data_IF_617876203315
#
_entry.id   IF_617876203315
#
_cell.length_a   1.000
_cell.length_b   1.000
_cell.length_c   1.000
_cell.angle_alpha   90.00
_cell.angle_beta   90.00
_cell.angle_gamma   90.00
#
_symmetry.space_group_name_H-M   'P 1'
#
loop_
_entity.id
_entity.type
_entity.pdbx_description
1 polymer ?
#
# COMPACT_ATOMS: atom_id res chain seq x y z
N UNK A 1 79.32 31.34 22.00
CA UNK A 1 78.85 31.87 20.87
C UNK A 1 78.68 29.96 20.62
N UNK A 2 77.96 29.50 19.63
CA UNK A 2 78.27 28.47 18.63
C UNK A 2 78.20 27.11 19.33
N UNK A 3 77.81 25.82 18.94
CA UNK A 3 76.39 25.60 18.57
C UNK A 3 75.71 24.69 19.16
N UNK A 4 74.57 24.72 18.98
CA UNK A 4 74.36 22.80 19.43
C UNK A 4 73.02 22.57 18.36
N UNK A 5 73.58 21.47 17.29
CA UNK A 5 72.65 20.99 16.41
C UNK A 5 71.48 20.32 16.57
N UNK A 6 69.62 20.42 16.82
CA UNK A 6 68.70 20.06 16.72
C UNK A 6 68.74 18.93 15.46
N UNK A 7 67.63 17.68 15.51
CA UNK A 7 67.60 16.68 13.95
C UNK A 7 66.34 17.37 13.83
N UNK A 8 65.51 17.64 12.38
CA UNK A 8 64.11 17.42 12.12
C UNK A 8 64.04 16.11 12.85
N UNK A 9 63.13 15.76 13.47
CA UNK A 9 62.18 14.50 13.39
C UNK A 9 61.03 14.84 12.59
N UNK A 10 60.65 14.36 11.32
CA UNK A 10 59.60 14.84 10.86
C UNK A 10 58.64 13.72 11.65
N UNK A 11 57.65 14.76 12.00
CA UNK A 11 56.23 13.55 12.89
C UNK A 11 55.28 14.08 11.48
N UNK A 12 55.02 12.41 10.85
CA UNK A 12 53.95 12.61 9.41
C UNK A 12 52.72 12.23 10.68
N UNK A 13 52.13 13.47 10.58
CA UNK A 13 50.63 12.93 11.35
C UNK A 13 50.06 12.44 10.28
N UNK A 14 49.85 11.15 10.09
CA UNK A 14 48.87 10.21 9.38
C UNK A 14 47.60 10.94 9.47
N UNK A 15 46.89 11.91 9.42
CA UNK A 15 45.20 12.23 9.51
C UNK A 15 44.39 10.85 8.34
N UNK A 16 44.71 10.51 9.13
CA UNK A 16 43.53 8.83 9.02
C UNK A 16 42.20 10.00 7.94
N UNK A 17 42.20 10.78 6.98
CA UNK A 17 40.74 10.93 6.82
C UNK A 17 39.77 9.40 6.01
N UNK A 18 39.16 9.13 7.57
CA UNK A 18 37.88 8.38 7.03
C UNK A 18 37.00 9.17 5.90
N UNK A 19 37.43 8.25 4.76
CA UNK A 19 36.41 8.55 3.81
C UNK A 19 35.02 7.38 4.15
N UNK A 20 34.21 8.59 4.71
CA UNK A 20 32.57 8.03 4.95
C UNK A 20 32.69 7.12 3.32
N UNK A 21 32.21 6.05 3.29
CA UNK A 21 31.89 5.36 2.03
C UNK A 21 30.20 6.07 1.61
N UNK A 22 30.52 6.71 0.16
CA UNK A 22 29.17 7.08 -0.03
C UNK A 22 27.70 6.64 -0.46
N UNK A 23 27.98 4.57 -0.35
CA UNK A 23 27.61 3.85 -0.93
C UNK A 23 26.29 3.39 -0.36
N UNK A 24 25.65 3.75 1.26
CA UNK A 24 24.24 3.73 1.50
C UNK A 24 23.89 4.89 1.78
N UNK A 25 22.87 4.75 1.34
CA UNK A 25 21.33 5.65 1.14
C UNK A 25 20.84 5.64 2.26
N UNK A 26 20.73 4.25 2.38
CA UNK A 26 19.95 3.82 3.32
C UNK A 26 20.23 3.30 4.99
N UNK A 27 19.61 3.37 5.69
CA UNK A 27 19.49 3.27 7.19
C UNK A 27 20.46 2.15 7.55
N UNK A 28 21.22 2.17 8.37
CA UNK A 28 21.80 0.64 9.17
C UNK A 28 20.88 -0.65 9.59
N UNK A 29 21.07 -1.13 8.70
CA UNK A 29 20.64 -2.98 9.91
C UNK A 29 21.37 -3.40 10.79
N UNK A 30 22.47 -3.09 10.99
CA UNK A 30 23.72 -3.22 12.33
C UNK A 30 22.47 -2.68 13.65
N UNK A 31 21.55 -1.21 13.40
CA UNK A 31 20.82 -0.60 14.64
C UNK A 31 19.78 -1.11 15.02
N UNK A 32 18.96 -2.02 14.45
CA UNK A 32 17.79 -3.07 14.50
C UNK A 32 17.36 -3.00 15.71
N UNK A 33 16.13 -2.78 16.34
CA UNK A 33 15.60 -3.21 17.32
C UNK A 33 14.59 -4.12 17.28
N UNK A 34 14.04 -5.13 18.01
CA UNK A 34 12.58 -5.73 17.93
C UNK A 34 11.31 -4.97 18.25
N UNK A 35 10.54 -4.79 17.70
CA UNK A 35 9.40 -4.53 18.52
C UNK A 35 8.23 -5.48 18.51
N UNK A 36 8.47 -6.24 19.90
CA UNK A 36 7.72 -7.27 20.25
C UNK A 36 5.66 -6.83 20.37
N UNK A 37 5.00 -7.94 20.49
CA UNK A 37 4.18 -8.25 20.46
C UNK A 37 3.61 -8.95 21.34
N UNK A 38 2.36 -8.72 22.27
CA UNK A 38 1.84 -9.50 23.21
C UNK A 38 0.54 -9.19 23.25
N UNK A 39 -0.40 -10.40 23.17
CA UNK A 39 -2.04 -10.25 23.61
C UNK A 39 -2.34 -10.49 24.73
N UNK A 40 -3.55 -9.87 25.32
CA UNK A 40 -4.50 -10.13 26.43
C UNK A 40 -5.73 -10.55 25.93
N UNK A 41 -6.01 -12.07 25.46
CA UNK A 41 -7.96 -12.36 25.54
C UNK A 41 -8.83 -12.13 26.51
N UNK A 42 -8.40 -11.53 27.80
CA UNK A 42 -9.04 -11.15 28.71
C UNK A 42 -9.30 -9.62 28.73
N UNK A 43 -8.22 -8.77 28.19
CA UNK A 43 -8.47 -7.49 28.27
C UNK A 43 -9.09 -6.76 26.91
N UNK A 44 -8.99 -7.84 25.52
CA UNK A 44 -9.15 -7.65 24.59
C UNK A 44 -8.29 -6.31 23.89
N UNK A 45 -6.87 -6.44 24.23
CA UNK A 45 -5.37 -5.86 24.05
C UNK A 45 -4.63 -5.99 23.58
N UNK A 46 -3.81 -4.88 22.56
CA UNK A 46 -2.60 -5.68 22.15
C UNK A 46 -1.40 -4.71 22.86
N UNK A 47 -0.33 -5.06 23.66
CA UNK A 47 1.00 -4.79 23.86
C UNK A 47 1.66 -5.03 23.06
N UNK A 48 2.53 -3.62 22.86
CA UNK A 48 4.25 -3.77 22.00
C UNK A 48 4.86 -3.34 22.60
N UNK A 49 6.09 -3.43 22.71
CA UNK A 49 7.44 -2.94 23.39
C UNK A 49 8.47 -3.58 22.43
N UNK A 50 9.40 -2.35 22.40
CA UNK A 50 10.97 -2.73 22.27
C UNK A 50 11.62 -3.03 23.77
N UNK A 51 11.43 -2.64 24.76
CA UNK A 51 11.92 -2.69 25.74
C UNK A 51 11.49 -4.15 26.15
N UNK A 52 12.78 -4.90 26.59
CA UNK A 52 12.36 -6.89 26.70
C UNK A 52 12.11 -6.60 28.33
N UNK A 53 12.61 -5.97 29.25
CA UNK A 53 12.26 -5.87 30.37
C UNK A 53 10.60 -5.65 31.08
N UNK A 54 10.25 -4.49 29.90
CA UNK A 54 8.43 -4.13 30.01
C UNK A 54 7.72 -5.14 29.59
N UNK A 55 8.25 -6.29 28.63
CA UNK A 55 7.71 -7.30 28.10
C UNK A 55 7.60 -8.41 29.25
N UNK A 56 8.91 -8.45 29.56
CA UNK A 56 8.92 -10.15 30.84
C UNK A 56 7.90 -9.32 31.70
N UNK A 57 8.58 -8.39 32.20
CA UNK A 57 8.33 -7.75 34.11
C UNK A 57 6.37 -7.12 33.86
N UNK A 58 6.04 -6.21 33.19
CA UNK A 58 4.62 -5.58 32.90
C UNK A 58 3.67 -6.30 32.05
N UNK A 59 3.85 -6.96 30.74
CA UNK A 59 3.03 -7.82 29.97
C UNK A 59 2.76 -9.38 30.30
N UNK A 60 4.12 -9.95 30.42
CA UNK A 60 4.03 -11.93 30.28
C UNK A 60 4.01 -11.98 31.92
N UNK A 61 4.46 -11.05 33.59
CA UNK A 61 4.36 -11.69 34.53
C UNK A 61 3.14 -11.53 35.08
N UNK A 62 2.79 -12.83 35.57
CA UNK A 62 1.75 -12.88 35.86
C UNK A 62 0.32 -13.36 35.18
N UNK A 63 0.89 -13.75 33.61
CA UNK A 63 0.20 -14.58 32.63
C UNK A 63 -1.39 -13.66 32.45
N UNK A 64 -1.41 -12.34 32.47
CA UNK A 64 -2.23 -11.07 31.62
C UNK A 64 -2.80 -11.28 29.97
N UNK A 65 -0.86 -11.43 29.67
CA UNK A 65 -0.69 -11.29 27.87
C UNK A 65 -0.20 -12.51 27.60
N UNK A 66 -0.28 -13.01 26.41
CA UNK A 66 0.66 -14.06 25.95
C UNK A 66 1.54 -13.26 24.83
N UNK A 67 2.66 -13.80 24.67
CA UNK A 67 3.97 -13.56 23.60
C UNK A 67 2.87 -13.80 22.45
N UNK A 68 3.05 -13.15 21.78
CA UNK A 68 2.57 -13.50 20.01
C UNK A 68 3.98 -13.32 18.75
N UNK A 69 5.02 -13.05 19.18
CA UNK A 69 6.15 -12.77 18.66
C UNK A 69 6.58 -11.40 18.35
N UNK A 70 7.96 -11.32 17.30
CA UNK A 70 8.54 -10.21 17.03
C UNK A 70 7.33 -9.44 15.46
N UNK A 71 6.88 -8.04 16.28
CA UNK A 71 5.88 -7.54 14.77
C UNK A 71 6.44 -6.87 13.56
N UNK A 72 7.65 -6.76 14.31
CA UNK A 72 8.85 -5.60 13.40
C UNK A 72 10.01 -5.53 13.93
N UNK A 73 11.08 -4.90 13.12
CA UNK A 73 12.21 -4.47 13.42
C UNK A 73 12.25 -2.53 12.88
N UNK A 74 12.60 -2.03 14.50
CA UNK A 74 12.66 -0.60 14.06
C UNK A 74 14.04 -0.45 14.39
N UNK A 75 14.56 0.75 13.89
CA UNK A 75 15.95 1.56 14.21
C UNK A 75 16.04 1.90 15.50
N UNK A 76 17.16 1.85 16.37
CA UNK A 76 16.98 1.92 17.66
C UNK A 76 17.22 3.83 17.81
N UNK A 77 17.79 4.56 16.90
CA UNK A 77 19.01 5.66 16.42
C UNK A 77 18.28 6.05 15.43
N UNK A 78 18.32 7.22 15.55
CA UNK A 78 17.82 8.44 13.77
C UNK A 78 18.92 7.34 13.05
N UNK A 79 18.49 7.31 11.88
CA UNK A 79 19.23 6.85 10.90
C UNK A 79 19.08 7.91 9.40
N UNK A 80 19.68 7.65 8.30
CA UNK A 80 19.41 8.48 6.71
C UNK A 80 18.00 7.91 6.53
N UNK A 81 17.03 9.09 6.30
CA UNK A 81 15.34 9.22 5.97
C UNK A 81 14.20 8.55 6.78
N UNK A 82 15.03 8.39 8.21
CA UNK A 82 14.26 7.89 9.02
C UNK A 82 13.83 8.99 10.22
N UNK A 83 12.27 8.60 10.51
CA UNK A 83 11.60 9.34 11.46
C UNK A 83 11.34 8.47 12.64
N UNK A 84 11.04 9.41 14.15
CA UNK A 84 10.45 8.85 14.99
C UNK A 84 9.46 7.83 14.63
N UNK A 85 8.91 7.08 15.12
CA UNK A 85 7.72 6.38 15.58
C UNK A 85 7.14 6.53 17.29
N UNK A 86 6.71 7.60 17.47
CA UNK A 86 6.08 8.48 18.56
C UNK A 86 5.10 7.16 19.79
N UNK A 87 5.77 6.84 20.80
CA UNK A 87 4.54 5.89 21.44
C UNK A 87 3.78 7.12 22.35
N UNK A 88 2.53 6.90 22.47
CA UNK A 88 1.67 7.64 23.39
C UNK A 88 0.79 6.09 24.11
N UNK A 89 0.20 6.92 25.21
CA UNK A 89 -0.45 6.23 26.00
C UNK A 89 -1.50 6.69 26.60
N UNK A 90 -3.00 6.24 26.63
CA UNK A 90 -4.07 6.86 27.76
C UNK A 90 -4.21 5.82 28.55
N UNK A 91 -4.37 6.57 30.04
CA UNK A 91 -4.47 6.14 31.36
C UNK A 91 -5.76 5.56 31.66
N UNK A 92 -7.00 6.37 30.69
CA UNK A 92 -8.33 6.04 30.97
C UNK A 92 -8.91 4.80 30.27
N UNK A 93 -8.24 4.95 28.82
CA UNK A 93 -8.26 3.61 28.69
C UNK A 93 -7.55 2.02 28.20
N UNK A 94 -6.40 2.37 28.57
CA UNK A 94 -5.62 1.32 28.84
C UNK A 94 -4.59 0.81 27.41
N UNK A 95 -4.69 2.00 26.60
CA UNK A 95 -4.40 1.63 25.24
C UNK A 95 -2.94 2.73 24.52
N UNK A 96 -2.14 1.80 23.57
CA UNK A 96 -1.35 2.20 23.42
C UNK A 96 -1.52 2.78 21.50
N UNK A 97 -1.10 4.35 21.45
CA UNK A 97 -1.08 4.88 19.98
C UNK A 97 0.06 4.91 19.65
N UNK A 98 0.70 4.22 18.29
CA UNK A 98 1.92 4.92 17.43
C UNK A 98 1.50 5.31 16.57
N UNK A 99 2.61 6.52 16.28
CA UNK A 99 2.33 7.19 14.91
C UNK A 99 3.96 7.91 14.81
N UNK A 100 4.31 8.20 12.94
CA UNK A 100 5.23 9.13 13.38
C UNK A 100 4.74 10.00 12.61
N UNK A 101 3.56 10.76 12.90
CA UNK A 101 2.93 11.57 12.52
C UNK A 101 3.05 12.79 13.66
N UNK A 102 3.68 14.08 13.46
CA UNK A 102 3.87 15.37 14.76
C UNK A 102 2.78 15.77 14.68
N UNK A 103 2.12 15.60 14.08
CA UNK A 103 0.70 16.56 13.69
C UNK A 103 -0.68 15.60 14.59
N UNK A 104 -0.66 14.34 14.16
CA UNK A 104 -1.69 13.65 14.96
C UNK A 104 -1.51 13.65 16.64
N UNK A 105 0.41 13.64 16.89
CA UNK A 105 0.62 13.51 18.46
C UNK A 105 -0.31 14.70 18.83
N UNK A 106 -0.22 15.67 18.26
CA UNK A 106 -0.96 17.03 18.80
C UNK A 106 -2.42 16.80 19.37
N UNK A 107 -3.31 16.32 18.35
CA UNK A 107 -4.52 15.73 18.22
C UNK A 107 -4.43 15.00 19.19
N UNK A 108 -3.83 13.77 19.34
CA UNK A 108 -3.93 12.93 20.27
C UNK A 108 -3.80 13.21 21.70
N UNK A 109 -3.01 14.23 22.13
CA UNK A 109 -3.17 15.25 23.06
C UNK A 109 -3.99 15.99 23.58
N UNK A 110 -4.43 16.43 22.50
CA UNK A 110 -5.89 17.37 22.89
C UNK A 110 -6.70 16.19 23.26
N UNK A 111 -6.75 14.88 22.61
CA UNK A 111 -7.96 14.13 23.00
C UNK A 111 -7.57 13.32 24.97
N UNK A 112 -6.45 13.68 25.89
CA UNK A 112 -6.27 13.84 26.68
C UNK A 112 -4.92 11.88 26.59
N UNK A 113 -4.53 11.80 25.52
CA UNK A 113 -3.29 11.10 25.80
C UNK A 113 -1.90 11.49 26.16
N UNK A 114 -1.42 10.89 26.91
CA UNK A 114 0.01 11.27 27.27
C UNK A 114 0.99 10.83 26.22
N UNK A 115 2.10 11.09 26.24
CA UNK A 115 3.59 10.77 25.95
C UNK A 115 3.59 9.43 26.78
N UNK A 116 4.22 8.33 25.97
CA UNK A 116 4.43 7.04 27.26
C UNK A 116 6.03 7.42 27.53
N UNK A 117 6.10 6.43 28.50
CA UNK A 117 7.15 6.40 29.95
C UNK A 117 8.61 6.27 28.90
N UNK A 118 8.60 5.45 27.97
CA UNK A 118 9.40 5.38 26.76
C UNK A 118 10.43 5.97 26.28
N UNK A 119 12.27 6.03 26.35
CA UNK A 119 13.10 6.75 26.00
C UNK A 119 12.87 7.70 25.01
N UNK A 120 12.38 9.13 25.72
CA UNK A 120 12.66 10.47 24.34
C UNK A 120 11.13 10.24 23.99
N UNK A 121 9.92 9.57 24.71
CA UNK A 121 8.59 8.93 24.01
C UNK A 121 8.11 8.25 22.41
N UNK A 122 9.71 7.56 22.29
CA UNK A 122 9.98 6.89 21.31
C UNK A 122 10.07 5.51 21.14
N UNK A 123 9.23 4.51 20.37
CA UNK A 123 9.84 3.31 20.58
C UNK A 123 10.92 2.58 19.70
N UNK A 124 10.83 3.32 18.66
CA UNK A 124 11.99 3.00 17.93
C UNK A 124 12.18 4.28 16.43
N UNK A 125 12.79 4.00 15.30
CA UNK A 125 12.70 5.14 14.75
C UNK A 125 12.31 4.16 13.08
N UNK A 126 11.27 4.39 11.94
CA UNK A 126 10.87 4.05 10.98
C UNK A 126 11.11 4.92 9.71
N UNK A 127 11.06 4.14 8.17
CA UNK A 127 10.68 5.12 7.72
C UNK A 127 9.57 5.63 7.44
N UNK A 128 9.44 7.08 6.52
CA UNK A 128 8.07 7.39 6.22
C UNK A 128 7.40 6.75 5.09
N UNK A 129 8.40 6.13 4.38
CA UNK A 129 7.81 5.39 2.81
C UNK A 129 8.68 4.50 2.79
N UNK A 130 8.31 3.72 1.75
CA UNK A 130 8.54 2.16 1.35
C UNK A 130 9.60 1.86 0.82
N UNK A 131 10.85 2.80 1.09
CA UNK A 131 12.03 3.04 0.80
C UNK A 131 13.39 1.28 1.31
N UNK A 132 14.37 1.31 0.67
CA UNK A 132 15.02 0.49 1.62
C UNK A 132 15.35 -0.74 1.92
N UNK A 133 13.67 -1.70 0.88
CA UNK A 133 13.29 -2.91 1.64
C UNK A 133 12.39 -2.59 2.49
N UNK A 134 11.66 -1.71 3.21
CA UNK A 134 10.62 -1.08 4.41
C UNK A 134 9.30 -1.21 3.89
N UNK A 135 8.82 -2.21 4.52
CA UNK A 135 7.23 -2.49 4.64
C UNK A 135 5.98 -2.29 5.26
N UNK A 136 5.17 -1.66 5.11
CA UNK A 136 4.10 -0.75 6.37
C UNK A 136 3.85 -1.84 7.36
N UNK A 137 3.42 -0.47 8.37
CA UNK A 137 3.03 -1.08 9.18
C UNK A 137 1.43 -0.56 9.47
N UNK A 138 0.51 -1.47 9.16
CA UNK A 138 -0.53 -1.61 9.02
C UNK A 138 -1.24 -0.85 10.40
N UNK A 139 -1.86 0.14 10.71
CA UNK A 139 -2.60 0.01 12.57
C UNK A 139 -4.53 0.48 11.93
N UNK A 140 -5.02 -0.53 12.77
CA UNK A 140 -6.15 -0.59 12.65
C UNK A 140 -6.66 -0.53 14.23
N UNK A 141 -7.83 -0.19 14.22
CA UNK A 141 -8.44 0.16 15.78
C UNK A 141 -9.44 -0.35 15.86
N UNK A 142 -9.98 -1.06 16.89
CA UNK A 142 -11.45 -1.70 17.70
C UNK A 142 -12.20 -0.34 18.34
N UNK A 143 -13.50 0.24 17.74
CA UNK A 143 -13.69 0.94 19.07
C UNK A 143 -14.97 0.12 20.10
N UNK A 144 -14.85 -1.41 19.75
CA UNK A 144 -15.99 -2.10 21.29
C UNK A 144 -15.44 -2.17 22.15
N UNK A 145 -13.51 -3.16 21.69
CA UNK A 145 -12.50 -3.06 23.10
C UNK A 145 -11.88 -1.74 23.26
N UNK A 146 -11.95 -0.96 22.41
CA UNK A 146 -10.81 0.37 22.70
C UNK A 146 -9.30 -0.52 22.70
N UNK A 147 -8.80 -1.15 21.23
CA UNK A 147 -7.80 -1.55 21.49
C UNK A 147 -7.10 -1.31 19.82
N UNK A 148 -5.68 -0.71 19.83
CA UNK A 148 -4.86 -0.64 18.70
C UNK A 148 -3.94 -1.78 18.27
N UNK A 149 -4.78 -2.37 16.85
CA UNK A 149 -3.69 -3.74 16.02
C UNK A 149 -2.85 -3.05 15.51
N UNK A 150 -1.39 -3.48 15.32
CA UNK A 150 -0.56 -3.48 14.35
C UNK A 150 -0.01 -4.36 13.74
N UNK A 151 -0.24 -4.05 13.20
CA UNK A 151 0.63 -5.42 11.70
C UNK A 151 1.61 -5.22 10.65
N UNK A 152 2.63 -6.02 9.93
CA UNK A 152 2.57 -5.80 8.75
C UNK A 152 2.24 -6.66 7.71
N UNK A 153 1.70 -7.98 8.34
CA UNK A 153 0.68 -8.81 7.77
C UNK A 153 -0.23 -8.45 7.18
N UNK A 154 -0.53 -8.35 5.53
CA UNK A 154 -2.06 -7.66 5.55
C UNK A 154 -3.28 -8.61 5.18
N UNK A 155 -2.63 -9.86 5.50
CA UNK A 155 -3.94 -10.82 5.70
C UNK A 155 -4.15 -11.04 6.63
N UNK A 156 -3.67 -10.32 8.04
CA UNK A 156 -4.28 -10.85 9.84
C UNK A 156 -4.81 -9.47 9.52
N UNK A 157 -4.14 -8.03 9.10
CA UNK A 157 -5.26 -6.97 9.05
C UNK A 157 -6.35 -7.25 8.50
N UNK A 158 -6.77 -7.67 7.36
CA UNK A 158 -7.94 -8.30 6.50
C UNK A 158 -9.01 -9.17 7.66
N UNK A 159 -8.21 -10.30 8.42
CA UNK A 159 -8.83 -10.89 8.86
C UNK A 159 -9.31 -10.43 10.00
N UNK A 160 -8.29 -9.35 10.88
CA UNK A 160 -9.03 -8.45 12.29
C UNK A 160 -10.31 -7.14 11.72
N UNK A 161 -10.16 -6.95 10.35
CA UNK A 161 -11.32 -5.90 9.98
C UNK A 161 -12.37 -6.84 9.81
N UNK A 162 -12.42 -8.05 9.71
CA UNK A 162 -13.85 -9.18 9.94
C UNK A 162 -14.60 -9.37 11.22
N UNK A 163 -13.60 -9.14 12.11
CA UNK A 163 -13.70 -9.04 13.89
C UNK A 163 -13.81 -7.63 14.07
N UNK A 164 -14.35 -6.81 13.68
CA UNK A 164 -14.87 -5.37 13.98
C UNK A 164 -13.61 -4.40 13.58
N UNK A 165 -12.39 -4.88 13.54
CA UNK A 165 -11.38 -3.44 13.91
C UNK A 165 -11.56 -2.91 12.24
N UNK A 166 -11.63 -1.06 12.40
CA UNK A 166 -11.33 -0.14 11.27
C UNK A 166 -10.25 0.10 10.67
N UNK A 167 -9.28 -0.08 9.67
CA UNK A 167 -8.40 0.36 8.89
C UNK A 167 -8.01 1.88 9.34
N UNK A 168 -6.94 2.67 10.04
CA UNK A 168 -6.34 3.93 10.64
C UNK A 168 -5.19 3.91 9.50
N UNK A 169 -4.68 3.41 8.13
CA UNK A 169 -3.87 3.35 7.28
C UNK A 169 -2.42 3.02 7.91
N UNK A 170 -1.38 3.38 7.49
CA UNK A 170 -0.43 3.03 7.71
C UNK A 170 0.95 4.25 8.87
N UNK A 171 1.29 3.21 9.82
CA UNK A 171 1.72 4.37 11.14
C UNK A 171 3.92 4.37 11.08
N UNK A 172 3.69 3.77 10.16
CA UNK A 172 5.36 3.72 9.67
C UNK A 172 5.64 2.66 8.41
N UNK A 173 6.67 2.51 8.11
CA UNK A 173 7.32 1.50 7.01
C UNK A 173 8.92 0.89 8.12
N UNK A 174 9.40 -0.43 8.17
CA UNK A 174 9.75 -0.89 8.92
C UNK A 174 10.41 -2.80 8.36
N UNK A 175 11.50 -2.43 9.02
CA UNK A 175 12.31 -4.29 8.65
C UNK A 175 11.46 -5.00 9.01
N UNK A 176 11.09 -6.10 7.85
CA UNK A 176 9.81 -7.27 7.92
C UNK A 176 10.69 -8.51 8.91
N UNK A 177 10.13 -9.13 9.68
CA UNK A 177 10.78 -10.24 10.40
C UNK A 177 10.97 -11.41 9.63
N UNK A 178 11.64 -12.17 9.71
CA UNK A 178 11.99 -13.72 9.21
C UNK A 178 10.86 -14.81 10.33
N UNK A 179 10.70 -15.83 9.28
CA UNK A 179 10.11 -17.05 9.67
C UNK A 179 11.38 -17.38 10.84
N UNK A 180 12.46 -17.19 10.72
CA UNK A 180 13.07 -17.29 12.27
C UNK A 180 13.53 -16.77 13.07
N UNK A 181 12.47 -15.42 12.91
CA UNK A 181 12.75 -14.03 13.94
C UNK A 181 14.31 -13.02 13.67
N UNK A 182 14.94 -13.40 12.15
CA UNK A 182 15.71 -12.42 11.97
C UNK A 182 15.36 -11.57 11.40
N UNK A 183 16.02 -10.22 10.96
CA UNK A 183 15.38 -9.09 9.93
C UNK A 183 15.42 -9.38 8.54
N UNK A 184 14.91 -8.94 7.84
CA UNK A 184 14.82 -9.33 6.48
C UNK A 184 15.60 -8.46 6.07
N UNK A 185 16.52 -8.11 4.84
CA UNK A 185 17.33 -7.26 4.98
C UNK A 185 17.39 -6.69 3.13
N UNK A 186 17.15 -8.33 2.34
CA UNK A 186 16.72 -7.68 1.14
C UNK A 186 15.44 -7.60 0.70
N UNK A 187 14.45 -6.73 1.46
CA UNK A 187 12.63 -7.02 1.65
C UNK A 187 12.81 -5.71 0.74
N UNK A 188 13.26 -4.95 -0.30
CA UNK A 188 13.14 -4.49 -1.43
C UNK A 188 12.02 -4.90 -2.61
N UNK A 189 11.60 -6.24 -2.29
CA UNK A 189 9.97 -6.50 -2.93
C UNK A 189 9.45 -6.57 -1.39
N UNK A 190 8.33 -5.80 -1.43
CA UNK A 190 7.12 -5.73 -0.26
C UNK A 190 7.13 -7.44 -0.51
N UNK A 191 6.47 -8.50 0.25
CA UNK A 191 5.94 -9.55 0.27
C UNK A 191 4.85 -9.65 -0.75
N UNK A 192 4.44 -10.29 -1.95
CA UNK A 192 4.25 -10.29 -2.79
C UNK A 192 5.14 -9.32 -4.45
N UNK A 193 5.80 -8.47 -4.53
CA UNK A 193 6.78 -8.04 -5.13
C UNK A 193 7.34 -9.56 -5.48
N UNK A 194 8.21 -10.09 -7.13
CA UNK A 194 8.77 -11.30 -7.13
C UNK A 194 10.32 -11.17 -6.59
N UNK A 195 11.67 -11.92 -5.61
CA UNK A 195 12.48 -11.83 -5.10
C UNK A 195 13.60 -11.35 -6.23
N UNK A 196 13.12 -10.96 -7.04
CA UNK A 196 13.91 -10.40 -8.41
C UNK A 196 13.72 -8.54 -8.72
N UNK A 197 13.04 -8.07 -7.82
CA UNK A 197 12.84 -7.11 -7.76
C UNK A 197 14.07 -5.55 -7.51
N UNK A 198 15.12 -6.13 -8.40
CA UNK A 198 16.39 -4.83 -8.29
C UNK A 198 15.98 -3.77 -9.40
N UNK A 199 15.21 -2.78 -8.37
CA UNK A 199 15.31 -1.42 -8.35
C UNK A 199 16.51 -0.87 -9.11
N UNK A 200 16.58 -0.58 -9.90
CA UNK A 200 17.81 0.23 -10.58
C UNK A 200 18.52 0.75 -9.79
N UNK A 201 19.78 1.28 -8.78
CA UNK A 201 19.96 1.54 -7.98
C UNK A 201 20.00 3.12 -7.99
N UNK A 202 20.23 3.75 -9.36
CA UNK A 202 19.60 5.28 -9.71
C UNK A 202 18.27 5.51 -9.00
N UNK A 203 17.18 4.66 -9.38
CA UNK A 203 15.89 5.00 -8.64
C UNK A 203 15.60 4.58 -7.61
N UNK A 204 16.44 4.44 -6.91
CA UNK A 204 16.74 4.38 -5.34
C UNK A 204 16.55 5.66 -4.19
N UNK A 205 18.24 5.80 -5.37
CA UNK A 205 18.89 7.24 -4.96
C UNK A 205 18.10 8.73 -5.53
N UNK A 206 17.08 8.52 -6.27
CA UNK A 206 16.10 9.65 -6.86
C UNK A 206 15.06 9.93 -5.41
N UNK A 207 14.53 8.89 -4.71
CA UNK A 207 13.61 8.75 -3.91
C UNK A 207 14.22 8.71 -2.34
N UNK A 208 15.64 8.19 -2.33
CA UNK A 208 16.17 8.78 -1.33
C UNK A 208 16.61 10.18 -0.87
N UNK A 209 16.87 10.90 -2.10
CA UNK A 209 17.00 12.22 -2.11
C UNK A 209 16.14 13.45 -2.25
N UNK A 210 14.85 12.78 -3.51
CA UNK A 210 13.53 13.94 -3.56
C UNK A 210 12.45 13.76 -1.66
N UNK A 211 12.82 14.85 -1.42
CA UNK A 211 11.62 15.21 0.11
C UNK A 211 10.36 15.92 -1.01
N UNK A 212 10.45 15.81 -2.61
CA UNK A 212 8.82 15.84 -3.45
C UNK A 212 8.26 15.20 -2.88
N UNK A 213 6.81 15.46 -2.94
CA UNK A 213 5.66 14.31 -2.69
C UNK A 213 5.39 14.43 -4.51
N UNK A 214 5.09 13.08 -4.43
CA UNK A 214 4.47 12.82 -6.33
C UNK A 214 3.64 14.03 -6.58
N UNK A 215 4.18 14.18 -8.16
CA UNK A 215 4.19 15.33 -8.99
C UNK A 215 2.34 15.15 -9.78
N UNK A 216 1.94 15.85 -9.77
CA UNK A 216 0.13 15.82 -10.12
C UNK A 216 0.46 15.81 -12.37
N UNK A 217 1.42 16.06 -12.64
CA UNK A 217 2.04 16.32 -14.11
C UNK A 217 1.33 15.26 -14.42
N UNK A 218 0.84 14.84 -15.80
CA UNK A 218 0.59 13.89 -16.80
C UNK A 218 -0.11 13.10 -16.04
N UNK A 219 -0.82 13.24 -14.91
CA UNK A 219 -1.81 12.40 -14.03
C UNK A 219 -3.76 11.83 -14.71
N UNK A 220 -3.85 10.53 -15.01
CA UNK A 220 -4.94 10.26 -15.35
C UNK A 220 -5.97 9.15 -14.41
N UNK A 221 -6.99 9.37 -14.42
CA UNK A 221 -7.50 7.96 -13.89
C UNK A 221 -7.17 7.00 -14.53
N UNK A 222 -7.26 5.65 -13.98
CA UNK A 222 -7.59 4.33 -13.83
C UNK A 222 -8.62 4.24 -14.02
N UNK A 223 -9.42 3.96 -15.06
CA UNK A 223 -10.70 3.61 -14.82
C UNK A 223 -11.02 2.19 -15.07
N UNK A 224 -12.06 1.80 -13.67
CA UNK A 224 -12.46 0.47 -13.39
C UNK A 224 -13.54 0.02 -13.83
N UNK A 225 -13.69 -1.05 -14.47
CA UNK A 225 -14.93 -2.26 -14.67
C UNK A 225 -14.93 -3.48 -14.49
N UNK A 226 -16.05 -3.99 -14.16
CA UNK A 226 -16.20 -5.42 -13.90
C UNK A 226 -16.83 -6.49 -14.66
N UNK A 227 -16.93 -7.62 -15.48
CA UNK A 227 -17.63 -8.41 -15.95
C UNK A 227 -19.09 -8.43 -15.25
N UNK A 228 -20.28 -8.40 -16.58
CA UNK A 228 -21.39 -8.32 -16.50
C UNK A 228 -21.65 -9.55 -15.91
N UNK A 229 -22.39 -10.09 -14.96
CA UNK A 229 -23.41 -11.50 -14.79
C UNK A 229 -23.61 -12.16 -15.82
N UNK A 230 -23.00 -13.24 -16.04
CA UNK A 230 -23.32 -13.87 -17.73
C UNK A 230 -21.98 -13.70 -18.35
N UNK A 231 -21.17 -12.82 -18.44
CA UNK A 231 -20.56 -12.54 -19.58
C UNK A 231 -18.85 -12.86 -19.38
N UNK A 232 -18.72 -13.54 -18.03
CA UNK A 232 -17.45 -13.58 -17.28
C UNK A 232 -17.25 -13.36 -16.16
N UNK A 233 -15.79 -13.64 -15.74
CA UNK A 233 -15.70 -12.91 -14.35
C UNK A 233 -14.04 -12.38 -14.40
N UNK A 234 -13.84 -10.87 -14.57
CA UNK A 234 -12.79 -10.29 -15.47
C UNK A 234 -12.88 -8.43 -14.47
N UNK A 235 -11.89 -8.10 -13.98
CA UNK A 235 -11.51 -7.01 -14.00
C UNK A 235 -11.02 -5.83 -14.90
N UNK A 236 -11.82 -5.41 -15.64
CA UNK A 236 -10.73 -4.70 -16.60
C UNK A 236 -10.44 -2.75 -16.15
N UNK A 237 -9.02 -2.74 -16.57
CA UNK A 237 -8.45 -1.32 -15.89
C UNK A 237 -7.98 -0.46 -17.01
N UNK A 238 -8.47 0.70 -17.46
CA UNK A 238 -7.57 1.34 -18.30
C UNK A 238 -7.27 2.75 -18.33
N UNK A 239 -6.60 3.72 -18.93
CA UNK A 239 -6.38 4.99 -18.64
C UNK A 239 -7.19 6.06 -20.00
N UNK A 240 -7.41 5.04 -21.24
CA UNK A 240 -7.97 5.35 -22.11
C UNK A 240 -9.76 4.97 -22.08
N UNK A 241 -10.31 6.29 -21.86
CA UNK A 241 -11.42 6.28 -22.21
C UNK A 241 -12.40 5.79 -23.03
N UNK A 242 -12.53 5.89 -24.38
CA UNK A 242 -12.45 5.03 -25.72
C UNK A 242 -12.70 3.75 -25.52
N UNK A 243 -11.71 2.95 -25.23
CA UNK A 243 -11.81 1.75 -24.32
C UNK A 243 -12.84 1.58 -23.55
N UNK A 244 -12.48 2.13 -22.98
CA UNK A 244 -13.66 1.63 -22.00
C UNK A 244 -14.73 2.00 -22.05
N UNK A 245 -15.29 2.73 -22.77
CA UNK A 245 -16.30 2.62 -23.33
C UNK A 245 -16.72 1.75 -24.31
N UNK A 246 -15.97 1.11 -25.21
CA UNK A 246 -16.31 0.31 -25.78
C UNK A 246 -16.57 -1.60 -25.02
N UNK A 247 -15.64 -1.24 -24.00
CA UNK A 247 -16.02 -2.56 -23.25
C UNK A 247 -17.50 -2.34 -22.15
N UNK A 248 -17.35 -1.54 -21.71
CA UNK A 248 -18.94 -1.41 -21.42
C UNK A 248 -20.56 -1.42 -22.51
N UNK A 249 -19.98 -1.04 -23.73
CA UNK A 249 -21.10 -1.80 -24.56
C UNK A 249 -21.57 -3.22 -24.77
N UNK A 250 -20.76 -4.32 -24.31
CA UNK A 250 -20.89 -5.06 -24.29
C UNK A 250 -20.91 -6.15 -22.84
N UNK A 251 -19.70 -6.34 -22.50
CA UNK A 251 -19.11 -7.03 -21.48
C UNK A 251 -19.10 -6.39 -20.18
N UNK A 252 -18.89 -5.51 -19.99
CA UNK A 252 -18.28 -4.87 -18.34
C UNK A 252 -19.69 -3.53 -17.87
N UNK A 253 -19.55 -3.61 -17.07
CA UNK A 253 -20.10 -2.45 -15.70
C UNK A 253 -19.29 -1.48 -15.43
N UNK A 254 -19.07 0.11 -15.64
CA UNK A 254 -18.29 0.49 -14.83
C UNK A 254 -18.60 0.86 -13.09
N UNK A 255 -17.52 1.00 -12.77
CA UNK A 255 -17.26 0.68 -11.43
C UNK A 255 -16.13 2.25 -10.57
N UNK A 256 -15.74 2.93 -11.60
CA UNK A 256 -15.39 4.08 -11.27
C UNK A 256 -13.75 4.45 -11.41
N UNK A 257 -13.01 5.37 -10.61
CA UNK A 257 -11.60 5.61 -10.95
C UNK A 257 -10.64 4.39 -9.72
N UNK A 258 -10.18 3.71 -9.68
CA UNK A 258 -9.96 2.89 -9.22
C UNK A 258 -8.25 3.60 -8.25
N UNK A 259 -7.89 4.27 -9.13
CA UNK A 259 -6.41 5.34 -9.00
C UNK A 259 -6.06 6.63 -9.86
N UNK A 260 -5.65 7.54 -9.49
CA UNK A 260 -4.96 8.09 -10.34
C UNK A 260 -3.18 7.83 -10.27
N UNK A 261 -2.65 7.47 -12.09
CA UNK A 261 -1.95 7.04 -12.10
C UNK A 261 -0.83 7.95 -13.44
N UNK A 262 0.05 7.74 -13.58
CA UNK A 262 0.60 8.50 -14.15
C UNK A 262 0.51 8.20 -15.99
N UNK A 263 0.54 9.26 -16.94
CA UNK A 263 0.16 8.22 -18.25
C UNK A 263 1.48 8.57 -19.08
N UNK A 264 2.89 9.07 -18.74
CA UNK A 264 4.15 9.20 -19.01
C UNK A 264 4.53 8.67 -18.06
N UNK A 265 5.93 8.04 -18.30
CA UNK A 265 6.96 7.59 -16.96
C UNK A 265 8.00 9.11 -16.80
N UNK A 266 7.35 9.23 -15.06
CA UNK A 266 7.90 10.63 -14.44
C UNK A 266 9.45 9.88 -13.66
N UNK A 267 9.99 10.91 -13.01
CA UNK A 267 11.02 10.43 -12.53
C UNK A 267 10.55 9.58 -11.19
N UNK A 268 11.22 8.11 -11.09
CA UNK A 268 11.29 7.37 -10.02
C UNK A 268 10.06 6.07 -10.22
N UNK A 269 9.23 6.56 -11.12
CA UNK A 269 8.09 5.67 -11.70
C UNK A 269 8.75 4.55 -12.74
N UNK A 270 7.52 3.48 -12.50
CA UNK A 270 7.74 2.37 -13.38
C UNK A 270 6.71 1.63 -14.27
N UNK A 271 6.56 1.26 -15.43
CA UNK A 271 5.43 0.94 -16.30
C UNK A 271 4.65 -0.35 -15.55
N UNK A 272 3.22 0.06 -15.58
CA UNK A 272 2.25 -1.10 -14.97
C UNK A 272 2.40 -1.92 -16.47
N UNK A 273 2.25 -3.10 -16.36
CA UNK A 273 1.97 -3.71 -18.05
C UNK A 273 0.93 -3.92 -17.82
N UNK A 274 -0.02 -4.09 -18.74
CA UNK A 274 -0.96 -5.00 -18.80
C UNK A 274 -0.98 -6.05 -19.97
N UNK A 275 -1.42 -6.84 -19.61
CA UNK A 275 -1.61 -8.27 -20.07
C UNK A 275 -3.25 -9.40 -20.18
N UNK A 276 -3.72 -9.87 -21.10
CA UNK A 276 -4.92 -10.67 -20.88
C UNK A 276 -4.63 -12.17 -21.42
N UNK A 277 -5.61 -12.80 -20.42
CA UNK A 277 -5.43 -14.17 -21.48
C UNK A 277 -6.62 -14.73 -22.12
N UNK A 278 -6.90 -15.06 -23.02
CA UNK A 278 -8.33 -15.24 -23.72
C UNK A 278 -8.84 -16.37 -23.42
N UNK A 279 -8.04 -17.79 -22.77
CA UNK A 279 -8.77 -18.68 -22.38
C UNK A 279 -9.48 -18.85 -20.97
N UNK A 280 -8.89 -17.75 -20.35
CA UNK A 280 -9.22 -18.12 -19.00
C UNK A 280 -10.28 -17.00 -18.49
N UNK A 281 -9.74 -15.68 -19.23
CA UNK A 281 -10.79 -14.66 -19.66
C UNK A 281 -10.21 -13.35 -17.82
N UNK A 282 -8.83 -13.21 -17.90
CA UNK A 282 -8.04 -12.86 -16.61
C UNK A 282 -7.43 -11.84 -17.39
N UNK A 283 -7.91 -10.21 -16.48
CA UNK A 283 -6.40 -9.28 -16.92
C UNK A 283 -5.78 -9.16 -15.64
N UNK A 284 -4.14 -8.84 -16.17
CA UNK A 284 -3.35 -9.37 -14.82
C UNK A 284 -2.66 -8.25 -15.41
N UNK A 285 -2.33 -7.16 -14.29
CA UNK A 285 -1.22 -6.24 -14.12
C UNK A 285 -0.39 -6.03 -13.08
N UNK A 286 1.20 -5.86 -13.38
CA UNK A 286 2.04 -6.24 -12.59
C UNK A 286 3.09 -4.98 -13.05
N UNK A 287 3.71 -4.09 -11.83
CA UNK A 287 5.75 -3.52 -12.48
C UNK A 287 6.67 -4.48 -12.59
N UNK A 288 6.29 -5.57 -12.23
CA UNK A 288 7.39 -6.44 -12.23
C UNK A 288 7.62 -7.24 -13.99
N UNK A 289 8.64 -6.64 -14.28
CA UNK A 289 8.84 -7.26 -15.80
C UNK A 289 9.28 -8.92 -15.73
N UNK A 290 9.78 -9.60 -14.61
CA UNK A 290 9.80 -10.72 -14.22
C UNK A 290 8.62 -11.53 -14.31
N UNK A 291 7.76 -10.93 -13.23
CA UNK A 291 6.05 -11.33 -13.27
C UNK A 291 5.40 -11.61 -14.45
N UNK A 292 5.61 -10.38 -15.24
CA UNK A 292 5.31 -10.29 -16.45
C UNK A 292 5.45 -11.16 -17.65
N UNK A 293 6.80 -11.61 -17.65
CA UNK A 293 7.70 -12.55 -18.47
C UNK A 293 7.36 -14.36 -17.96
N UNK A 294 6.83 -14.56 -16.90
CA UNK A 294 6.07 -15.44 -16.21
C UNK A 294 5.06 -15.91 -16.31
N UNK A 295 3.75 -14.85 -16.49
CA UNK A 295 2.40 -14.37 -17.14
C UNK A 295 2.31 -14.68 -18.66
N UNK A 296 3.94 -14.10 -19.31
CA UNK A 296 3.66 -14.81 -20.93
C UNK A 296 3.83 -16.11 -21.10
N UNK A 297 5.01 -16.67 -20.31
CA UNK A 297 4.45 -18.20 -20.22
C UNK A 297 3.54 -18.95 -20.03
N UNK A 298 2.45 -18.35 -18.94
CA UNK A 298 1.59 -18.90 -18.65
C UNK A 298 0.11 -18.75 -20.01
N UNK A 299 0.38 -18.37 -21.01
CA UNK A 299 -0.25 -18.09 -21.71
C UNK A 299 -1.34 -16.39 -21.79
N UNK A 300 -1.01 -15.49 -21.15
CA UNK A 300 -1.03 -13.99 -21.12
C UNK A 300 0.07 -13.77 -22.49
N UNK A 301 -0.97 -12.64 -23.24
CA UNK A 301 -0.28 -11.70 -24.26
C UNK A 301 -0.56 -10.20 -23.59
N UNK A 302 0.52 -9.31 -23.72
CA UNK A 302 0.67 -7.89 -23.83
C UNK A 302 -1.47 -8.03 -25.06
N UNK A 303 -2.34 -7.12 -24.25
CA UNK A 303 -3.19 -6.62 -25.35
C UNK A 303 -3.51 -5.43 -25.71
N UNK A 304 -2.03 -4.20 -25.38
CA UNK A 304 -1.79 -3.08 -25.42
C UNK A 304 -0.73 -2.75 -26.45
N UNK A 305 -0.81 -2.19 -27.64
CA UNK A 305 0.40 -2.06 -28.67
C UNK A 305 1.93 -1.42 -27.79
N UNK A 306 1.18 -0.73 -26.87
CA UNK A 306 2.58 -0.27 -25.98
C UNK A 306 3.04 -0.72 -24.75
N UNK A 307 1.80 -2.40 -24.33
CA UNK A 307 2.00 -2.90 -23.31
C UNK A 307 2.26 -2.54 -21.68
N UNK A 308 1.42 -1.31 -21.68
CA UNK A 308 1.43 -0.35 -20.73
C UNK A 308 0.03 0.52 -20.39
N UNK A 309 -0.38 0.46 -19.33
CA UNK A 309 -1.87 0.75 -18.68
C UNK A 309 -1.62 2.16 -18.40
N UNK A 310 -0.40 2.22 -17.79
CA UNK A 310 -0.04 3.95 -17.06
C UNK A 310 1.69 3.32 -16.43
N UNK A 311 1.80 4.51 -15.78
CA UNK A 311 2.50 4.21 -14.97
C UNK A 311 2.50 4.60 -13.29
N UNK A 312 3.32 3.73 -12.37
CA UNK A 312 3.09 3.66 -10.82
C UNK A 312 4.67 3.95 -10.23
N UNK A 313 4.78 4.49 -8.84
CA UNK A 313 5.51 4.49 -7.91
C UNK A 313 5.72 2.71 -7.71
N UNK A 314 7.08 2.27 -7.36
CA UNK A 314 7.23 0.62 -6.98
C UNK A 314 7.39 0.96 -5.42
N UNK A 315 7.44 1.89 -4.74
CA UNK A 315 7.62 2.14 -3.43
C UNK A 315 6.42 3.44 -3.13
N UNK A 316 5.84 3.48 -1.62
CA UNK A 316 5.38 4.60 -1.82
C UNK A 316 5.95 5.79 -1.34
N UNK A 317 5.72 7.28 -1.55
CA UNK A 317 6.14 8.52 -1.23
C UNK A 317 4.67 9.41 -0.94
N UNK A 318 5.24 11.04 -0.35
CA UNK A 318 4.21 11.43 -0.35
C UNK A 318 3.70 12.20 -1.45
N UNK A 319 1.55 11.99 -0.79
CA UNK A 319 0.94 11.56 -2.01
C UNK A 319 0.36 10.36 -2.54
N UNK A 320 1.37 9.21 -2.33
CA UNK A 320 1.22 7.97 -2.86
C UNK A 320 1.09 6.81 -2.16
N UNK A 321 -0.48 6.75 -2.25
CA UNK A 321 -1.16 5.05 -1.48
C UNK A 321 -0.91 4.21 -2.15
N UNK A 322 -0.90 2.78 -1.48
CA UNK A 322 -0.69 1.40 -2.42
C UNK A 322 -2.33 1.08 -2.85
N UNK A 323 -2.01 0.47 -4.03
CA UNK A 323 -2.91 -0.25 -4.89
C UNK A 323 -2.57 -1.74 -4.32
N UNK A 324 -3.50 -2.32 -3.89
CA UNK A 324 -3.50 -3.66 -3.14
C UNK A 324 -3.73 -4.64 -4.68
N UNK A 325 -3.41 -5.72 -5.16
CA UNK A 325 -3.53 -6.74 -5.60
C UNK A 325 -4.47 -7.82 -4.60
N UNK A 326 -5.30 -8.33 -5.52
CA UNK A 326 -6.30 -9.73 -4.94
C UNK A 326 -6.19 -10.58 -6.02
N UNK A 327 -6.44 -11.81 -6.07
CA UNK A 327 -6.73 -12.82 -6.78
C UNK A 327 -7.71 -13.65 -6.23
N UNK A 328 -8.75 -13.84 -7.32
CA UNK A 328 -9.96 -15.34 -6.91
C UNK A 328 -9.57 -16.66 -7.54
N UNK A 329 -9.11 -17.55 -7.04
CA UNK A 329 -8.88 -18.59 -7.02
C UNK A 329 -9.95 -19.55 -7.60
N UNK A 330 -10.93 -19.42 -7.55
CA UNK A 330 -12.46 -20.20 -8.36
C UNK A 330 -12.96 -19.57 -9.33
N UNK A 331 -12.37 -18.02 -9.91
CA UNK A 331 -12.91 -17.71 -10.97
C UNK A 331 -11.69 -17.65 -11.89
N UNK A 332 -10.38 -17.21 -11.41
CA UNK A 332 -9.55 -17.03 -12.21
C UNK A 332 -9.45 -15.14 -12.97
N UNK A 333 -9.76 -14.23 -11.85
CA UNK A 333 -9.70 -12.97 -11.62
C UNK A 333 -8.88 -12.23 -10.92
N UNK A 334 -8.30 -11.20 -11.75
CA UNK A 334 -7.40 -10.07 -10.41
C UNK A 334 -7.99 -9.25 -10.38
N UNK A 335 -8.26 -8.28 -8.97
CA UNK A 335 -8.69 -7.55 -8.35
C UNK A 335 -7.85 -6.51 -8.20
N UNK A 336 -7.97 -5.12 -8.67
CA UNK A 336 -6.78 -4.08 -7.58
C UNK A 336 -7.76 -3.11 -7.01
N UNK A 337 -7.51 -2.58 -5.77
CA UNK A 337 -7.67 -1.57 -5.05
C UNK A 337 -7.22 -0.98 -4.26
N UNK A 338 -7.23 0.79 -4.44
CA UNK A 338 -6.57 0.93 -3.14
C UNK A 338 -7.69 1.89 -1.44
N UNK A 339 -9.07 0.95 -1.68
CA UNK A 339 -9.42 0.58 -0.21
C UNK A 339 -9.60 -1.17 0.01
N UNK A 340 -8.70 -0.57 1.38
CA UNK A 340 -8.77 -1.87 2.17
C UNK A 340 -10.07 -2.24 2.59
N UNK A 341 -11.31 -1.87 2.95
CA UNK A 341 -12.60 -1.96 3.18
C UNK A 341 -13.09 -2.47 1.96
N UNK A 342 -13.00 -1.77 0.71
CA UNK A 342 -13.10 -3.33 0.05
C UNK A 342 -12.23 -4.30 -0.44
N UNK A 343 -11.38 -4.59 -0.82
CA UNK A 343 -10.25 -5.60 -0.36
C UNK A 343 -10.80 -6.54 0.76
N UNK A 344 -11.08 -6.56 1.80
CA UNK A 344 -11.73 -6.91 2.97
C UNK A 344 -12.89 -7.49 3.01
N UNK A 345 -13.45 -6.95 2.42
CA UNK A 345 -15.34 -7.34 1.25
C UNK A 345 -14.89 -8.06 0.33
N UNK A 346 -13.77 -8.39 -0.24
CA UNK A 346 -13.66 -9.02 -1.86
C UNK A 346 -13.91 -10.36 -1.51
N UNK A 347 -15.59 -11.08 -1.53
CA UNK A 347 -15.65 -12.29 -1.40
C UNK A 347 -15.26 -12.98 -2.47
N UNK A 348 -14.60 -14.00 -2.00
CA UNK A 348 -13.97 -15.29 -2.53
C UNK A 348 -12.29 -14.80 -3.24
N UNK A 349 -11.73 -13.79 -2.73
CA UNK A 349 -10.95 -12.99 -3.32
C UNK A 349 -9.85 -13.59 -2.18
N UNK A 350 -8.51 -12.99 -2.45
CA UNK A 350 -7.37 -13.41 -1.29
C UNK A 350 -6.12 -12.12 -1.92
N UNK A 351 -5.72 -11.82 -0.74
CA UNK A 351 -5.09 -10.44 -1.07
C UNK A 351 -3.62 -10.81 -1.38
N UNK A 352 -2.77 -10.21 -2.56
CA UNK A 352 -1.52 -10.58 -3.16
C UNK A 352 -0.85 -9.45 -2.95
N UNK A 353 -0.98 -8.93 -1.54
CA UNK A 353 -0.06 -7.73 -1.66
C UNK A 353 -0.25 -6.49 -2.09
N UNK A 354 0.66 -5.84 -2.53
CA UNK A 354 0.92 -4.40 -2.95
C UNK A 354 1.00 -4.43 -4.70
N UNK A 355 0.63 -3.82 -5.57
CA UNK A 355 0.45 -4.28 -6.49
C UNK A 355 1.75 -2.70 -7.44
N UNK A 356 1.67 -1.75 -6.02
CA UNK A 356 2.21 -0.24 -6.47
C UNK A 356 1.80 0.52 -5.95
N UNK A 357 1.65 2.02 -5.90
CA UNK A 357 1.98 3.12 -5.30
C UNK A 357 0.86 4.28 -6.24
N UNK A 358 0.12 4.81 -5.95
CA UNK A 358 -0.98 5.81 -7.06
C UNK A 358 -1.68 6.81 -6.08
N UNK A 359 -2.26 7.94 -6.95
CA UNK A 359 -2.52 8.78 -5.88
C UNK A 359 -4.28 8.53 -6.02
N UNK A 360 -5.09 8.41 -4.70
CA UNK A 360 -6.20 8.21 -4.13
C UNK A 360 -7.07 8.79 -4.97
N UNK A 361 -8.39 8.46 -5.44
CA UNK A 361 -9.48 8.85 -6.45
C UNK A 361 -9.82 10.05 -5.31
N UNK A 362 -10.42 11.12 -5.28
CA UNK A 362 -11.04 11.87 -4.44
C UNK A 362 -12.66 11.88 -4.57
N UNK A 363 -13.67 12.41 -3.56
CA UNK A 363 -15.11 11.68 -3.59
C UNK A 363 -15.48 12.73 -5.08
N UNK A 364 -14.54 13.89 -5.46
CA UNK A 364 -15.29 14.66 -7.04
C UNK A 364 -14.24 13.96 -8.31
N UNK A 365 -13.79 12.92 -8.19
CA UNK A 365 -13.39 12.25 -9.44
C UNK A 365 -12.04 13.04 -9.87
N UNK A 366 -11.08 13.15 -8.23
CA UNK A 366 -9.86 14.12 -8.76
C UNK A 366 -8.61 13.30 -8.36
N UNK A 367 -7.07 13.67 -8.43
CA UNK A 367 -6.19 13.02 -7.59
C UNK A 367 -6.35 13.82 -6.39
N UNK A 368 -6.48 12.97 -4.95
CA UNK A 368 -5.80 13.69 -3.84
C UNK A 368 -4.61 13.98 -3.17
N UNK A 369 -4.24 15.20 -3.88
CA UNK A 369 -2.86 15.79 -3.45
C UNK A 369 -2.31 15.28 -2.50
N UNK A 370 -3.40 15.69 -1.36
CA UNK A 370 -2.81 15.67 0.37
C UNK A 370 -2.87 13.99 1.02
N UNK A 371 -3.18 13.08 0.02
CA UNK A 371 -3.18 11.72 0.76
C UNK A 371 -1.49 11.24 1.28
N UNK A 372 -1.61 11.86 2.78
CA UNK A 372 -0.55 11.17 3.24
C UNK A 372 -1.14 9.90 3.58
N UNK A 373 -0.60 8.61 4.05
CA UNK A 373 -0.53 7.45 4.48
C UNK A 373 -1.12 6.93 5.49
N UNK A 374 -1.08 8.31 6.68
CA UNK A 374 -1.85 8.17 7.65
C UNK A 374 -3.18 8.53 7.98
N UNK A 375 -3.67 9.31 6.95
CA UNK A 375 -5.33 9.53 6.80
C UNK A 375 -6.34 9.17 5.97
N UNK A 376 -6.16 8.01 5.82
CA UNK A 376 -7.72 7.74 5.09
C UNK A 376 -8.57 8.16 5.06
N UNK A 377 -9.08 8.78 4.85
CA UNK A 377 -10.96 9.19 5.17
C UNK A 377 -11.70 8.23 5.51
N UNK A 378 -12.41 7.81 6.79
CA UNK A 378 -13.27 7.06 7.21
C UNK A 378 -14.66 6.02 6.32
N UNK A 379 -14.73 6.80 5.03
CA UNK A 379 -15.89 6.40 4.19
C UNK A 379 -15.14 7.46 2.59
N UNK A 380 -13.90 6.16 1.83
CA UNK A 380 -14.07 5.91 0.56
C UNK A 380 -14.92 5.12 0.06
N UNK A 381 -16.11 5.67 -0.32
CA UNK A 381 -17.28 5.25 -1.00
C UNK A 381 -16.56 5.62 -2.29
N UNK A 382 -17.14 4.89 -3.13
CA UNK A 382 -16.85 5.55 -5.00
C UNK A 382 -17.90 6.30 -5.09
N UNK A 383 -17.50 7.54 -5.99
CA UNK A 383 -18.95 8.15 -6.51
C UNK A 383 -19.22 7.35 -7.52
N UNK A 384 -20.67 6.55 -7.29
CA UNK A 384 -21.19 6.12 -8.04
C UNK A 384 -22.69 7.45 -8.30
N UNK A 385 -21.52 8.32 -9.06
CA UNK A 385 -23.00 9.14 -9.82
C UNK A 385 -23.80 8.63 -10.84
N UNK A 386 -24.90 8.42 -9.82
CA UNK A 386 -26.10 8.30 -10.91
C UNK A 386 -26.98 9.30 -11.51
N UNK A 387 -26.07 10.44 -11.82
CA UNK A 387 -26.53 11.66 -12.97
C UNK A 387 -25.67 10.93 -14.18
N UNK A 388 -26.92 10.68 -15.32
CA UNK A 388 -26.64 9.88 -16.46
C UNK A 388 -25.39 11.04 -17.31
N UNK A 389 -24.31 10.33 -17.63
CA UNK A 389 -22.99 10.52 -18.03
C UNK A 389 -23.23 11.10 -19.62
N UNK A 390 -23.93 12.52 -19.77
CA UNK A 390 -23.33 12.48 -21.03
C UNK A 390 -22.27 12.91 -21.42
N UNK A 391 -21.58 12.14 -22.09
CA UNK A 391 -19.91 11.43 -22.63
C UNK A 391 -19.51 12.84 -23.11
N UNK A 392 -18.41 13.85 -21.65
CA UNK A 392 -17.74 14.84 -22.79
C UNK A 392 -17.05 14.67 -23.96
N UNK A 393 -17.70 14.43 -24.90
CA UNK A 393 -16.59 14.28 -26.55
C UNK A 393 -15.47 15.29 -26.47
N UNK A 394 -14.94 16.09 -25.69
CA UNK A 394 -13.72 16.87 -25.23
C UNK A 394 -12.80 16.59 -24.17
N UNK A 395 -12.13 15.69 -24.09
CA UNK A 395 -10.74 15.80 -22.66
C UNK A 395 -10.10 17.28 -23.61
N UNK A 396 -9.80 17.75 -22.20
CA UNK A 396 -9.25 19.15 -22.11
C UNK A 396 -7.77 18.94 -22.99
N UNK A 397 -7.71 19.46 -24.19
CA UNK A 397 -6.94 19.87 -25.16
C UNK A 397 -5.95 21.24 -24.28
N UNK A 398 -4.45 20.82 -24.66
CA UNK A 398 -3.78 21.92 -23.77
C UNK A 398 -4.37 23.52 -24.64
N UNK A 399 -3.74 24.24 -24.25
CA UNK A 399 -3.66 25.81 -24.20
C UNK A 399 -3.61 26.08 -25.93
N UNK A 400 -4.87 26.53 -26.89
CA UNK A 400 -4.50 26.52 -28.16
C UNK A 400 -5.41 28.08 -28.68
N UNK A 401 -4.86 29.18 -29.23
CA UNK A 401 -5.48 30.24 -29.49
C UNK A 401 -6.96 30.52 -29.93
N UNK A 402 -7.41 31.45 -29.27
CA UNK A 402 -9.09 31.88 -29.43
C UNK A 402 -9.48 32.55 -31.03
N UNK A 403 -10.69 31.55 -31.50
CA UNK A 403 -11.11 32.56 -32.54
C UNK A 403 -12.93 32.41 -32.18
N UNK A 404 -13.70 33.13 -32.70
CA UNK A 404 -15.80 32.89 -31.84
C UNK A 404 -16.22 33.80 -33.09
N UNK A 405 -17.25 33.30 -33.26
CA UNK A 405 -18.17 33.01 -32.74
C UNK A 405 -19.24 31.60 -33.71
N UNK A 406 -20.40 31.49 -33.35
CA UNK A 406 -21.94 31.78 -32.86
C UNK A 406 -22.52 30.70 -32.90
N UNK A 407 -23.95 30.60 -32.15
CA UNK A 407 -24.99 30.35 -32.59
C UNK A 407 -25.89 29.67 -33.16
N UNK A 408 -26.84 28.34 -33.17
CA UNK A 408 -28.34 28.32 -31.88
C UNK A 408 -28.78 27.31 -31.82
N UNK A 409 -29.42 27.08 -30.25
CA UNK A 409 -30.85 26.57 -30.53
C UNK A 409 -31.23 25.48 -30.72
N UNK A 410 -32.27 24.07 -30.19
CA UNK A 410 -33.38 24.45 -28.61
C UNK A 410 -34.79 23.66 -28.75
N UNK A 411 -34.81 23.34 -27.45
CA UNK A 411 -36.54 22.55 -27.08
C UNK A 411 -36.40 21.02 -26.87
N UNK A 412 -36.31 20.42 -26.42
CA UNK A 412 -37.89 20.07 -25.64
C UNK A 412 -38.88 18.84 -26.12
N UNK A 413 -39.28 18.26 -25.40
CA UNK A 413 -39.66 17.38 -23.99
C UNK A 413 -40.81 16.40 -23.92
N UNK A 414 -40.58 15.35 -22.97
CA UNK A 414 -41.71 14.45 -22.75
C UNK A 414 -42.84 13.91 -22.91
N UNK A 415 -43.62 13.14 -22.50
CA UNK A 415 -43.45 11.89 -21.43
C UNK A 415 -44.37 10.45 -22.03
N UNK A 416 -43.80 9.28 -21.51
CA UNK A 416 -44.32 8.07 -20.80
C UNK A 416 -45.35 7.55 -21.36
N UNK A 417 -46.61 6.23 -21.08
CA UNK A 417 -46.49 5.45 -19.97
C UNK A 417 -46.55 4.24 -19.71
N UNK A 418 -46.44 3.35 -18.65
CA UNK A 418 -46.98 2.39 -18.28
C UNK A 418 -46.33 0.68 -18.93
N UNK A 419 -46.24 -0.67 -18.04
CA UNK A 419 -47.05 -1.00 -16.31
C UNK A 419 -46.28 -2.59 -16.28
N UNK A 420 -46.05 -2.81 -15.46
CA UNK A 420 -46.04 -4.57 -14.62
C UNK A 420 -45.77 -5.68 -15.04
N UNK A 421 -45.67 -6.37 -14.48
CA UNK A 421 -46.21 -7.46 -13.30
C UNK A 421 -44.92 -8.10 -12.84
N UNK A 422 -45.15 -8.95 -11.86
CA UNK A 422 -44.50 -9.86 -11.18
C UNK A 422 -44.17 -11.60 -11.54
N UNK A 423 -42.89 -12.12 -10.82
CA UNK A 423 -42.70 -13.73 -11.04
C UNK A 423 -41.53 -13.87 -9.84
N UNK A 424 -41.91 -14.86 -9.18
CA UNK A 424 -41.32 -15.73 -8.64
C UNK A 424 -40.96 -17.08 -8.75
N UNK A 425 -39.88 -18.00 -8.58
CA UNK A 425 -39.24 -19.49 -8.14
C UNK A 425 -38.54 -19.63 -8.81
N UNK A 426 -37.23 -20.50 -8.11
CA UNK A 426 -37.00 -21.51 -7.01
C UNK A 426 -36.02 -21.97 -6.16
N UNK A 427 -35.97 -22.26 -5.29
CA UNK A 427 -34.55 -23.10 -4.81
C UNK A 427 -34.26 -24.36 -5.71
N UNK A 428 -33.12 -24.67 -5.53
CA UNK A 428 -32.71 -26.38 -5.20
C UNK A 428 -31.58 -26.87 -4.68
N UNK A 429 -31.14 -27.16 -3.96
CA UNK A 429 -29.87 -27.89 -3.25
C UNK A 429 -29.48 -28.95 -3.45
N UNK A 430 -28.11 -29.64 -3.73
CA UNK A 430 -27.13 -30.29 -3.15
C UNK A 430 -26.14 -29.24 -3.32
N UNK A 431 -24.72 -30.24 -3.22
CA UNK A 431 -24.62 -31.21 -1.68
C UNK A 431 -23.14 -31.63 -1.90
N UNK A 432 -22.40 -30.85 -0.66
CA UNK A 432 -21.48 -32.16 -0.23
C UNK A 432 -20.35 -32.62 -1.59
N UNK A 433 -18.62 -31.84 -0.69
CA UNK A 433 -17.76 -32.88 -0.50
C UNK A 433 -16.62 -32.98 -1.50
N UNK A 434 -15.69 -32.09 -2.22
CA UNK A 434 -14.46 -32.64 -1.58
C UNK A 434 -13.07 -32.18 -1.31
N UNK A 435 -12.10 -31.85 0.06
CA UNK A 435 -11.25 -31.03 -0.05
C UNK A 435 -10.13 -31.24 0.30
N UNK A 436 -9.09 -30.72 0.30
CA UNK A 436 -7.75 -30.64 0.74
C UNK A 436 -6.68 -31.36 -0.12
N UNK A 437 -5.70 -30.34 -0.73
CA UNK A 437 -4.17 -30.90 -0.99
C UNK A 437 -3.51 -29.79 -1.88
N UNK A 438 -3.07 -28.52 -0.57
CA UNK A 438 -1.95 -28.61 0.15
C UNK A 438 -1.12 -28.12 -0.66
N UNK A 439 -0.72 -26.93 0.22
CA UNK A 439 1.00 -26.32 0.03
C UNK A 439 1.94 -27.24 0.66
N UNK A 440 3.35 -27.67 0.06
CA UNK A 440 4.47 -27.89 0.72
C UNK A 440 5.55 -28.31 -0.38
N UNK A 441 6.53 -27.41 -0.61
CA UNK A 441 7.77 -28.23 -1.32
C UNK A 441 8.73 -27.23 -0.95
N UNK A 442 8.95 -27.10 0.11
CA UNK A 442 10.58 -26.96 0.46
C UNK A 442 11.14 -27.95 0.87
N UNK A 443 12.93 -28.33 0.31
CA UNK A 443 13.41 -29.42 0.69
C UNK A 443 13.80 -30.55 1.00
N UNK A 444 13.92 -31.57 0.76
CA UNK A 444 15.09 -32.57 0.88
C UNK A 444 15.10 -33.56 0.39
N UNK A 445 16.42 -33.83 -0.57
CA UNK A 445 17.61 -35.16 -0.92
C UNK A 445 18.97 -34.30 -1.40
N UNK A 446 19.90 -35.01 -1.11
CA UNK A 446 20.99 -35.17 -1.39
C UNK A 446 21.35 -34.78 -2.85
#
# INVERSE_FOLDING_TARGET
MTVLSCPLSSLLLTVALVLADPTSSCADTSSLITLFRAYSGNASDHFYTTNVSELDNDALLGGTYTFEGEATFLWSTSQPSTIPLFRLYNQDFVDHFYTMSSDEVLEMIDQGWAYDNTPNHTAGYVYPYSICGAAPIYRLFNPESVDHFYTMNIAESQDAMKDGYQDQGIAGFAMLPSVDGSAVKDSAGPFFLPSTMTALPESQETATSSLSCADNANVVPLLRAHARTGTGQDHFYTTNSSEMNAALLNTYSFEGDAAFVWSTQEASTVPLYRLFNQIVNDHFYTIDANESNVALSLGYAFDTDSHIAGYLYPYSICGASPIYRLYNPSTTDHFYTMSQTESASASGYVVEGIAGFALLPSVNGQPQMSASPLLLPVSLKPSASTLAYDFPTTIALGPTSSIVPSNAGSGSATPSPNSEEISQSAMSRRAFIISMLWLVAKWIFS
#
